data_IF_067323916502
#
_entry.id   IF_067323916502
#
_cell.length_a   1.000
_cell.length_b   1.000
_cell.length_c   1.000
_cell.angle_alpha   90.00
_cell.angle_beta   90.00
_cell.angle_gamma   90.00
#
_symmetry.space_group_name_H-M   'P 1'
#
loop_
_entity.id
_entity.type
_entity.pdbx_description
1 polymer ?
#
# COMPACT_ATOMS: atom_id res chain seq x y z
N UNK A 1 -4.15 -14.02 1.56
CA UNK A 1 -2.74 -12.56 1.41
C UNK A 1 -3.40 -11.68 0.17
N UNK A 2 -2.95 -10.63 -0.18
CA UNK A 2 -3.58 -9.75 -1.47
C UNK A 2 -3.47 -10.63 -2.95
N UNK A 3 -1.78 -11.26 -2.69
CA UNK A 3 -1.79 -12.28 -3.98
C UNK A 3 -3.28 -13.50 -4.21
N UNK A 4 -3.17 -13.98 -3.40
CA UNK A 4 -4.28 -15.18 -3.15
C UNK A 4 -5.31 -14.33 -3.58
N UNK A 5 -6.25 -13.54 -3.75
CA UNK A 5 -7.60 -12.69 -3.46
C UNK A 5 -7.63 -12.35 -4.50
N UNK A 6 -6.57 -11.94 -5.36
CA UNK A 6 -6.55 -11.00 -7.22
C UNK A 6 -6.09 -12.42 -8.00
N UNK A 7 -5.07 -12.95 -7.94
CA UNK A 7 -4.78 -14.48 -8.77
C UNK A 7 -5.88 -15.65 -8.95
N UNK A 8 -7.16 -15.56 -7.53
CA UNK A 8 -7.68 -16.50 -7.85
C UNK A 8 -9.04 -16.45 -8.91
N UNK A 9 -9.56 -15.10 -8.98
CA UNK A 9 -10.33 -14.15 -9.70
C UNK A 9 -10.16 -13.55 -11.04
N UNK A 10 -9.04 -13.90 -11.24
CA UNK A 10 -7.90 -13.01 -12.37
C UNK A 10 -6.88 -13.65 -12.99
N UNK A 11 -6.95 -13.95 -14.43
CA UNK A 11 -5.84 -13.92 -15.55
C UNK A 11 -5.06 -12.41 -15.70
N UNK A 12 -4.10 -12.62 -14.79
CA UNK A 12 -2.64 -11.60 -15.14
C UNK A 12 -1.92 -12.00 -15.93
N UNK A 13 -1.42 -10.78 -16.82
CA UNK A 13 -0.16 -10.58 -17.77
C UNK A 13 0.86 -10.85 -17.08
N UNK A 14 2.14 -11.19 -17.49
CA UNK A 14 3.43 -10.42 -17.01
C UNK A 14 3.67 -9.77 -16.32
N UNK A 15 3.51 -8.18 -17.23
CA UNK A 15 3.48 -6.97 -16.41
C UNK A 15 2.45 -6.79 -14.90
N UNK A 16 1.18 -7.29 -15.15
CA UNK A 16 0.41 -7.13 -14.13
C UNK A 16 0.92 -8.38 -12.78
N UNK A 17 1.35 -9.16 -13.19
CA UNK A 17 2.10 -10.13 -12.36
C UNK A 17 2.93 -9.26 -11.44
N UNK A 18 4.05 -8.65 -12.22
CA UNK A 18 4.71 -7.49 -11.48
C UNK A 18 4.71 -6.38 -10.99
N UNK A 19 3.29 -6.09 -11.14
CA UNK A 19 2.83 -5.18 -10.25
C UNK A 19 2.11 -5.83 -8.74
N UNK A 20 1.27 -6.44 -9.24
CA UNK A 20 0.49 -7.23 -8.13
C UNK A 20 1.78 -7.58 -6.90
N UNK A 21 3.13 -8.07 -7.53
CA UNK A 21 3.94 -8.46 -6.66
C UNK A 21 4.40 -6.97 -5.64
N UNK A 22 4.63 -6.34 -6.54
CA UNK A 22 4.65 -5.13 -5.61
C UNK A 22 4.34 -4.52 -4.82
N UNK A 23 2.17 -4.63 -5.10
CA UNK A 23 1.52 -4.28 -4.18
C UNK A 23 1.26 -5.18 -3.10
N UNK A 24 1.69 -6.10 -3.35
CA UNK A 24 2.17 -7.39 -2.28
C UNK A 24 3.11 -7.26 -0.87
N UNK A 25 4.36 -6.50 -1.34
CA UNK A 25 4.82 -6.15 -0.73
C UNK A 25 5.33 -4.81 -0.11
N UNK A 26 4.23 -3.92 -0.95
CA UNK A 26 4.01 -2.84 -0.38
C UNK A 26 2.76 -2.70 0.62
N UNK A 27 1.77 -3.83 0.62
CA UNK A 27 0.72 -4.12 1.56
C UNK A 27 1.26 -4.27 3.00
N UNK A 28 2.29 -5.39 2.66
CA UNK A 28 3.06 -6.22 4.23
C UNK A 28 4.14 -5.41 4.50
N UNK A 29 4.66 -3.93 3.83
CA UNK A 29 5.26 -2.93 4.82
C UNK A 29 4.45 -2.64 5.57
N UNK A 30 3.09 -2.15 4.61
CA UNK A 30 2.37 -0.70 5.28
C UNK A 30 1.74 -1.95 7.02
N UNK A 31 1.26 -2.84 6.99
CA UNK A 31 1.10 -3.86 7.59
C UNK A 31 2.22 -3.96 8.78
N UNK A 32 3.45 -3.65 8.76
CA UNK A 32 4.35 -3.37 9.33
C UNK A 32 4.46 -1.67 10.34
N UNK A 33 4.56 -0.95 9.11
CA UNK A 33 4.66 0.52 9.87
C UNK A 33 2.94 0.47 10.79
N UNK A 34 1.85 0.04 10.96
CA UNK A 34 0.62 -0.04 11.73
C UNK A 34 1.27 -0.60 12.86
N UNK A 35 1.61 -1.58 12.84
CA UNK A 35 2.16 -2.09 14.19
C UNK A 35 3.22 -1.82 14.97
N UNK A 36 4.26 -1.00 14.19
CA UNK A 36 4.99 -0.17 14.79
C UNK A 36 4.18 1.33 15.47
N UNK A 37 3.51 1.78 14.66
CA UNK A 37 2.93 2.79 14.91
C UNK A 37 1.72 2.68 16.39
N UNK A 38 1.39 1.55 16.30
CA UNK A 38 0.57 1.01 17.60
C UNK A 38 1.45 1.88 18.59
N UNK A 39 2.75 1.52 19.30
CA UNK A 39 2.92 2.08 20.15
C UNK A 39 4.46 2.99 20.02
N UNK A 40 4.37 3.89 19.00
CA UNK A 40 4.92 4.67 18.59
C UNK A 40 4.87 6.15 19.04
N UNK A 41 5.47 7.19 20.24
CA UNK A 41 5.32 8.41 20.67
C UNK A 41 4.60 9.04 18.97
N UNK A 42 4.01 10.09 19.18
CA UNK A 42 3.60 11.35 18.01
C UNK A 42 4.32 12.29 17.51
N UNK A 43 4.84 12.49 18.71
CA UNK A 43 6.15 13.43 18.19
C UNK A 43 7.64 12.53 19.27
N UNK A 44 8.80 13.52 18.31
CA UNK A 44 9.45 12.13 18.82
C UNK A 44 11.24 13.66 18.44
N UNK A 45 12.20 13.54 19.21
CA UNK A 45 13.43 14.37 18.91
C UNK A 45 13.95 13.93 17.62
N UNK A 46 13.85 15.07 16.62
CA UNK A 46 14.67 15.47 15.53
C UNK A 46 15.96 15.24 16.01
N UNK A 47 17.24 15.33 14.92
CA UNK A 47 18.20 15.21 15.20
C UNK A 47 19.11 16.46 15.43
N UNK A 48 18.53 17.53 15.51
CA UNK A 48 19.05 18.85 15.89
C UNK A 48 18.39 18.82 18.23
N UNK A 49 17.57 17.95 17.88
CA UNK A 49 17.03 17.99 19.45
C UNK A 49 16.03 18.56 19.69
N UNK A 50 15.16 19.35 18.67
CA UNK A 50 13.69 19.82 18.78
C UNK A 50 12.78 18.63 18.50
N UNK A 51 11.53 19.05 18.92
CA UNK A 51 10.61 17.78 18.65
C UNK A 51 9.62 18.24 17.96
N UNK A 52 9.46 16.96 17.05
CA UNK A 52 9.00 16.92 15.53
C UNK A 52 8.31 15.67 15.35
N UNK A 53 6.97 16.00 14.59
CA UNK A 53 6.00 14.87 14.07
C UNK A 53 6.86 13.61 13.85
N UNK A 54 6.58 12.21 14.18
CA UNK A 54 7.17 11.16 14.19
C UNK A 54 7.28 10.62 12.80
N UNK A 55 8.11 10.67 11.70
CA UNK A 55 8.34 10.19 10.33
C UNK A 55 7.39 9.41 9.75
N UNK A 56 7.20 7.70 10.49
CA UNK A 56 6.45 7.03 10.65
C UNK A 56 5.33 7.17 10.00
N UNK A 57 4.68 8.85 10.07
CA UNK A 57 3.06 8.83 9.89
C UNK A 57 3.45 9.55 8.50
N UNK A 58 4.48 10.08 7.98
CA UNK A 58 4.60 10.50 6.76
C UNK A 58 4.80 8.98 5.93
N UNK A 59 5.78 8.13 5.76
CA UNK A 59 6.04 6.76 5.37
C UNK A 59 5.03 6.00 5.75
N UNK A 60 3.94 6.06 6.43
CA UNK A 60 2.34 5.17 6.52
C UNK A 60 1.82 6.21 5.14
N UNK A 61 1.69 7.57 5.32
CA UNK A 61 1.39 8.17 4.19
C UNK A 61 1.75 7.48 2.79
N UNK A 62 3.34 8.13 2.66
CA UNK A 62 3.63 7.19 1.11
C UNK A 62 3.39 6.03 0.67
N UNK A 63 3.44 5.07 1.65
CA UNK A 63 2.89 3.99 1.20
C UNK A 63 1.52 3.55 0.76
N UNK A 64 0.83 4.41 1.79
CA UNK A 64 -0.63 4.26 1.09
C UNK A 64 -0.96 4.52 -0.44
N UNK A 65 -0.30 5.98 -0.60
CA UNK A 65 -0.65 6.36 -1.42
C UNK A 65 0.51 5.31 -3.12
N UNK A 66 1.41 4.81 -2.74
CA UNK A 66 1.74 3.87 -3.67
C UNK A 66 1.09 2.81 -3.91
N UNK A 67 0.75 2.16 -3.02
CA UNK A 67 -0.33 0.62 -3.14
C UNK A 67 -1.70 1.63 -3.92
N UNK A 68 -2.35 2.43 -3.80
CA UNK A 68 -3.15 3.11 -4.26
C UNK A 68 -3.01 3.32 -5.88
N UNK A 69 -1.50 3.90 -6.09
CA UNK A 69 -0.98 3.67 -7.56
C UNK A 69 -0.75 2.38 -8.08
N UNK A 70 -0.52 1.47 -7.53
CA UNK A 70 0.14 0.14 -7.87
C UNK A 70 -1.52 -0.55 -8.29
N UNK A 71 -2.49 -0.40 -7.10
CA UNK A 71 -3.81 -1.64 -7.51
C UNK A 71 -4.28 -0.55 -8.53
N UNK A 72 -4.73 0.77 -8.89
CA UNK A 72 -5.07 2.09 -9.79
C UNK A 72 -3.82 1.35 -11.02
N UNK A 73 -2.77 0.75 -11.50
CA UNK A 73 -2.39 0.18 -12.44
C UNK A 73 -2.64 -0.85 -12.78
N UNK A 74 -3.13 -1.92 -11.94
CA UNK A 74 -3.36 -3.34 -11.89
C UNK A 74 -5.25 -3.08 -12.06
N UNK A 75 -5.33 -2.79 -13.83
CA UNK A 75 -6.71 -2.60 -14.36
C UNK A 75 -7.25 -3.67 -14.39
N UNK A 76 -7.66 -4.72 -13.10
CA UNK A 76 -8.47 -5.79 -12.87
C UNK A 76 -9.34 -5.22 -12.56
N UNK A 77 -10.42 -5.30 -13.71
CA UNK A 77 -12.03 -5.13 -13.78
C UNK A 77 -12.72 -6.13 -13.25
N UNK A 78 -13.33 -6.36 -12.68
CA UNK A 78 -14.75 -7.43 -12.28
C UNK A 78 -15.34 -7.40 -13.79
N UNK A 79 -15.02 -8.11 -14.18
CA UNK A 79 -16.01 -8.47 -15.15
C UNK A 79 -17.81 -8.44 -15.33
N UNK A 80 -17.96 -8.68 -13.76
CA UNK A 80 -19.13 -8.77 -13.75
C UNK A 80 -19.43 -6.87 -13.84
N UNK A 81 -19.63 -6.34 -14.96
CA UNK A 81 -19.86 -5.17 -15.30
C UNK A 81 -20.90 -4.51 -14.79
N UNK A 82 -19.73 -3.16 -13.78
CA UNK A 82 -21.15 -1.79 -13.84
C UNK A 82 -19.90 -1.04 -14.72
N UNK A 83 -20.22 -0.22 -15.90
CA UNK A 83 -19.65 1.00 -16.74
C UNK A 83 -20.12 2.06 -15.45
N UNK A 84 -18.81 2.39 -14.59
CA UNK A 84 -19.11 3.44 -13.81
C UNK A 84 -17.91 4.87 -14.16
N UNK A 85 -18.11 5.41 -15.18
CA UNK A 85 -16.47 6.79 -15.19
C UNK A 85 -16.63 6.93 -13.90
N UNK A 86 -15.33 7.08 -13.32
CA UNK A 86 -14.71 7.92 -11.81
C UNK A 86 -13.52 8.49 -12.75
#
# INVERSE_FOLDING_TARGET
MLWEAVVKDFELSPPELTILTEACHTADELGRLRVELTSAATVVLGSTGQPIVNRLFDDLRRHRELLARLLGALKVTDDGGFGGRW
#
